data_IF_730130209913
#
_entry.id   IF_730130209913
#
_cell.length_a   1.000
_cell.length_b   1.000
_cell.length_c   1.000
_cell.angle_alpha   90.00
_cell.angle_beta   90.00
_cell.angle_gamma   90.00
#
_symmetry.space_group_name_H-M   'P 1'
#
loop_
_entity.id
_entity.type
_entity.pdbx_description
1 polymer ?
#
# COMPACT_ATOMS: atom_id res chain seq x y z
N UNK A 1 -32.24 8.34 6.67
CA UNK A 1 -32.10 8.02 6.58
C UNK A 1 -31.03 7.67 6.17
N UNK A 2 -31.30 7.68 6.30
CA UNK A 2 -30.29 7.38 6.27
C UNK A 2 -30.02 7.17 5.68
N UNK A 3 -29.60 7.11 6.17
CA UNK A 3 -28.86 6.46 5.84
C UNK A 3 -28.01 6.45 5.57
N UNK A 4 -28.12 6.31 5.75
CA UNK A 4 -27.25 6.23 5.87
C UNK A 4 -26.90 6.01 5.88
N UNK A 5 -26.82 6.02 6.75
CA UNK A 5 -26.11 5.91 7.47
C UNK A 5 -25.31 5.05 7.87
N UNK A 6 -25.53 4.66 7.63
CA UNK A 6 -25.14 3.75 8.60
C UNK A 6 -23.92 2.90 8.15
N UNK A 7 -23.31 3.05 6.77
CA UNK A 7 -22.15 2.66 7.08
C UNK A 7 -21.02 3.98 7.20
N UNK A 8 -19.87 2.88 7.73
CA UNK A 8 -18.60 4.08 8.94
C UNK A 8 -18.26 4.50 7.48
N UNK A 9 -17.73 5.95 7.49
CA UNK A 9 -17.10 6.93 6.63
C UNK A 9 -15.42 5.70 6.86
N UNK A 10 -15.27 5.63 5.55
CA UNK A 10 -13.67 4.70 5.44
C UNK A 10 -13.07 5.82 4.82
N UNK A 11 -11.28 6.10 6.42
CA UNK A 11 -10.62 6.60 6.16
C UNK A 11 -10.06 6.56 4.61
N UNK A 12 -9.57 8.14 4.37
CA UNK A 12 -8.65 8.26 3.14
C UNK A 12 -7.61 8.69 3.14
N UNK A 13 -6.07 8.07 2.91
CA UNK A 13 -4.67 8.53 3.76
C UNK A 13 -4.10 8.88 2.34
N UNK A 14 -3.10 9.26 1.98
CA UNK A 14 -2.46 9.82 0.80
C UNK A 14 -0.68 9.70 0.99
N UNK A 15 -0.28 9.65 0.12
CA UNK A 15 1.41 9.43 -0.15
C UNK A 15 1.73 10.82 -1.18
N UNK A 16 2.67 11.32 -0.88
CA UNK A 16 3.71 12.71 -1.69
C UNK A 16 4.41 11.36 -2.13
N UNK A 17 5.07 11.38 -3.30
CA UNK A 17 5.62 10.09 -4.29
C UNK A 17 6.93 11.33 -4.81
N UNK A 18 8.21 10.98 -4.55
CA UNK A 18 9.16 11.59 -5.36
C UNK A 18 9.75 10.68 -6.01
N UNK A 19 10.76 10.95 -7.74
CA UNK A 19 11.29 10.15 -8.11
C UNK A 19 12.49 10.96 -8.39
N UNK A 20 13.50 9.79 -7.92
CA UNK A 20 15.05 10.90 -8.24
C UNK A 20 15.31 12.10 -7.40
N UNK A 21 14.09 12.29 -6.63
CA UNK A 21 14.30 13.39 -5.94
C UNK A 21 13.68 14.72 -6.22
N UNK A 22 12.78 14.47 -7.32
CA UNK A 22 11.46 15.40 -8.16
C UNK A 22 9.88 14.61 -7.33
N UNK A 23 9.57 15.30 -6.62
CA UNK A 23 7.94 15.60 -6.83
C UNK A 23 7.19 15.30 -7.57
N UNK A 24 6.32 14.02 -7.61
CA UNK A 24 5.87 13.84 -8.76
C UNK A 24 4.29 14.02 -8.67
N UNK A 25 3.24 13.91 -7.65
CA UNK A 25 2.23 14.16 -7.19
C UNK A 25 2.09 13.26 -5.82
N UNK A 26 0.78 13.72 -5.42
CA UNK A 26 -0.19 12.91 -4.33
C UNK A 26 -1.27 11.82 -4.95
N UNK A 27 -1.00 10.83 -4.00
CA UNK A 27 -2.20 9.76 -4.18
C UNK A 27 -2.91 9.93 -2.85
N UNK A 28 -4.34 10.03 -3.38
CA UNK A 28 -4.95 9.61 -1.92
C UNK A 28 -6.01 8.67 -2.55
N UNK A 29 -6.26 7.68 -1.16
CA UNK A 29 -6.09 6.02 -1.05
C UNK A 29 -7.18 6.33 -0.06
N UNK A 30 -8.64 5.75 -0.54
CA UNK A 30 -9.57 5.17 0.30
C UNK A 30 -9.39 3.40 0.87
N UNK A 31 -9.33 3.20 2.12
CA UNK A 31 -9.24 2.30 3.17
C UNK A 31 -10.38 1.78 2.79
N UNK A 32 -10.35 -0.20 2.92
CA UNK A 32 -12.05 -0.16 3.05
C UNK A 32 -11.83 -0.66 4.22
N UNK A 33 -12.14 0.30 5.52
CA UNK A 33 -12.16 -0.77 6.75
C UNK A 33 -13.43 -1.13 7.15
N UNK A 34 -14.60 -0.91 6.59
CA UNK A 34 -16.37 -1.59 6.43
C UNK A 34 -15.91 -2.83 6.33
N UNK A 35 -15.12 -3.33 5.40
CA UNK A 35 -14.66 -4.62 4.73
C UNK A 35 -13.56 -5.69 5.46
N UNK A 36 -12.72 -4.76 5.63
CA UNK A 36 -11.03 -5.27 6.22
C UNK A 36 -10.52 -4.26 7.00
N UNK A 37 -11.28 -4.27 8.20
CA UNK A 37 -10.88 -3.07 9.16
C UNK A 37 -9.44 -3.61 9.93
N UNK A 38 -9.31 -4.25 10.21
CA UNK A 38 -7.61 -5.18 10.66
C UNK A 38 -6.95 -4.37 9.70
N UNK A 39 -6.94 -4.92 8.67
CA UNK A 39 -5.86 -4.42 7.64
C UNK A 39 -5.47 -3.12 7.43
N UNK A 40 -7.00 -2.48 6.91
CA UNK A 40 -6.95 -1.06 6.78
C UNK A 40 -6.28 -0.14 8.02
N UNK A 41 -6.63 -0.55 9.10
CA UNK A 41 -5.95 -0.09 10.24
C UNK A 41 -4.57 -0.33 10.52
N UNK A 42 -3.90 -1.34 10.13
CA UNK A 42 -2.82 -1.31 9.92
C UNK A 42 -1.83 -0.15 8.95
N UNK A 43 -2.37 -0.51 7.87
CA UNK A 43 -1.96 0.78 6.76
C UNK A 43 -2.08 1.63 7.22
N UNK A 44 -3.56 2.44 7.69
CA UNK A 44 -3.26 4.00 7.98
C UNK A 44 -2.40 4.17 8.97
N UNK A 45 -2.02 3.35 10.56
CA UNK A 45 -1.29 3.63 11.24
C UNK A 45 0.41 3.96 10.80
N UNK A 46 0.37 3.12 10.00
CA UNK A 46 2.05 3.39 9.04
C UNK A 46 1.98 4.43 8.75
N UNK A 47 0.86 4.76 7.73
CA UNK A 47 0.43 6.43 6.91
C UNK A 47 0.96 7.59 7.99
N UNK A 48 -0.24 7.37 9.20
CA UNK A 48 0.30 8.43 10.40
C UNK A 48 1.48 8.85 10.86
N UNK A 49 1.92 7.44 11.18
CA UNK A 49 3.09 7.41 12.22
C UNK A 49 2.81 7.09 13.45
N UNK A 50 1.63 7.21 13.51
CA UNK A 50 0.96 7.13 14.81
C UNK A 50 1.25 5.72 15.85
N UNK A 51 1.55 4.74 15.11
CA UNK A 51 2.47 3.67 15.93
C UNK A 51 4.26 3.88 15.88
N UNK A 52 4.42 3.68 17.03
CA UNK A 52 5.02 3.50 17.57
C UNK A 52 6.24 1.99 18.23
N UNK A 53 6.91 1.71 18.00
CA UNK A 53 7.75 0.46 18.21
C UNK A 53 9.18 1.24 19.43
N UNK A 54 9.01 0.49 20.60
CA UNK A 54 10.30 1.63 21.88
C UNK A 54 10.38 2.99 21.45
N UNK A 55 9.13 3.92 21.32
CA UNK A 55 8.78 4.69 21.87
C UNK A 55 8.89 5.93 19.99
N UNK A 56 9.03 4.84 19.19
CA UNK A 56 10.08 5.40 18.00
C UNK A 56 8.77 5.54 16.90
N UNK A 57 8.46 6.53 16.52
CA UNK A 57 7.12 6.27 15.37
C UNK A 57 7.83 5.39 14.47
N UNK A 58 7.25 4.68 13.51
CA UNK A 58 7.80 3.80 12.37
C UNK A 58 6.62 3.64 11.31
N UNK A 59 6.85 3.76 10.12
CA UNK A 59 5.84 4.10 8.88
C UNK A 59 6.42 4.50 7.44
N UNK A 60 5.88 4.67 6.66
CA UNK A 60 5.91 4.45 5.35
C UNK A 60 6.59 5.84 5.31
N UNK A 61 6.89 6.91 5.86
CA UNK A 61 7.50 8.15 5.43
C UNK A 61 8.89 7.78 5.10
N UNK A 62 9.35 8.04 3.95
CA UNK A 62 10.89 7.96 3.65
C UNK A 62 11.24 6.22 3.09
N UNK A 63 10.06 5.98 3.25
CA UNK A 63 10.11 4.36 2.50
C UNK A 63 10.15 4.47 0.67
N UNK A 64 10.13 3.12 -0.09
CA UNK A 64 10.42 2.82 -1.23
C UNK A 64 9.47 2.38 -1.87
N UNK A 65 9.15 2.08 -3.18
CA UNK A 65 8.82 1.18 -3.92
C UNK A 65 9.75 0.31 -4.68
N UNK A 66 10.14 -0.75 -4.32
CA UNK A 66 11.44 -1.47 -4.32
C UNK A 66 10.86 -2.17 -5.95
N UNK A 67 9.88 -2.77 -6.18
CA UNK A 67 9.31 -3.37 -7.23
C UNK A 67 8.58 -3.15 -8.07
N UNK A 68 8.65 -2.75 -8.92
CA UNK A 68 8.05 -2.31 -10.37
C UNK A 68 8.03 -2.78 -11.65
N UNK A 69 6.22 -3.31 -11.64
CA UNK A 69 6.28 -4.62 -12.72
C UNK A 69 5.63 -4.01 -13.73
N UNK A 70 5.78 -3.43 -14.95
CA UNK A 70 4.90 -2.34 -15.70
C UNK A 70 3.99 -3.19 -16.39
N UNK A 71 2.26 -2.79 -16.34
CA UNK A 71 1.02 -3.90 -16.51
C UNK A 71 0.40 -5.11 -15.63
N UNK A 72 1.45 -4.77 -14.32
CA UNK A 72 1.02 -5.81 -13.20
C UNK A 72 0.91 -4.93 -12.15
N UNK A 73 2.17 -4.44 -11.10
CA UNK A 73 1.85 -3.86 -9.88
C UNK A 73 3.26 -3.06 -10.19
N UNK A 74 3.07 -1.93 -8.67
CA UNK A 74 3.87 -1.82 -7.92
C UNK A 74 3.90 -1.73 -6.49
N UNK A 75 5.16 -2.34 -5.99
CA UNK A 75 5.32 -2.68 -4.87
C UNK A 75 5.97 -2.12 -3.64
N UNK A 76 5.76 -1.86 -2.80
CA UNK A 76 6.61 -0.98 -1.73
C UNK A 76 5.91 -1.14 -0.12
N UNK A 77 6.71 -0.13 0.90
CA UNK A 77 6.65 -0.73 2.12
C UNK A 77 7.18 -0.72 3.08
N UNK A 78 8.03 -1.27 2.50
CA UNK A 78 9.27 -2.11 3.40
C UNK A 78 10.11 -0.96 4.31
N UNK A 79 9.51 -0.53 5.12
CA UNK A 79 10.44 0.32 5.99
C UNK A 79 11.29 -0.39 7.07
N UNK A 80 11.04 -1.52 6.85
CA UNK A 80 12.07 -2.48 8.09
C UNK A 80 13.65 -2.56 7.24
N UNK A 81 13.72 -2.91 6.29
CA UNK A 81 14.62 -3.74 5.23
C UNK A 81 15.35 -2.95 4.02
N UNK A 82 13.79 -2.16 3.10
CA UNK A 82 14.04 -1.52 2.26
C UNK A 82 14.30 -2.40 0.95
N UNK A 83 14.16 -3.67 0.80
CA UNK A 83 14.36 -5.11 -0.44
C UNK A 83 13.40 -5.94 -0.22
N UNK A 84 12.18 -5.97 0.16
CA UNK A 84 11.12 -6.75 0.30
C UNK A 84 11.40 -7.52 0.92
N UNK A 85 12.37 -7.86 2.18
CA UNK A 85 12.35 -8.67 2.82
C UNK A 85 11.95 -8.27 4.70
N UNK A 86 11.24 -7.27 4.81
CA UNK A 86 10.95 -6.71 6.03
C UNK A 86 9.96 -7.06 6.04
N UNK A 87 9.11 -7.55 7.41
CA UNK A 87 8.14 -7.95 8.06
C UNK A 87 7.76 -6.98 9.25
N UNK A 88 7.14 -6.31 9.08
CA UNK A 88 6.05 -5.76 10.55
C UNK A 88 4.84 -4.89 10.31
N UNK A 89 3.72 -5.05 11.73
CA UNK A 89 2.64 -4.94 11.30
C UNK A 89 2.82 -4.06 13.37
N UNK A 90 1.65 -3.65 13.10
CA UNK A 90 0.95 -2.69 14.38
C UNK A 90 0.50 -4.36 15.39
N UNK A 91 0.27 -4.93 14.72
CA UNK A 91 -0.30 -6.40 16.06
C UNK A 91 1.16 -6.86 15.86
N UNK A 92 2.24 -6.70 15.99
CA UNK A 92 3.70 -7.50 16.59
C UNK A 92 3.76 -8.49 15.03
N UNK A 93 3.90 -8.32 13.95
CA UNK A 93 4.78 -9.17 13.10
C UNK A 93 3.54 -9.80 12.36
N UNK A 94 3.75 -10.83 11.79
CA UNK A 94 2.99 -11.20 10.48
C UNK A 94 1.41 -11.07 11.35
N UNK A 95 -0.07 -11.03 10.10
CA UNK A 95 -1.31 -11.19 10.86
C UNK A 95 -1.95 -11.97 9.83
N UNK A 96 -2.75 -12.23 10.29
CA UNK A 96 -3.74 -13.45 9.47
C UNK A 96 -4.49 -12.63 8.02
N UNK A 97 -4.59 -13.40 6.66
CA UNK A 97 -5.14 -12.54 6.07
C UNK A 97 -6.92 -12.55 6.60
N UNK A 98 -7.29 -11.25 6.49
CA UNK A 98 -8.54 -11.02 7.18
C UNK A 98 -9.83 -11.60 6.46
N UNK A 99 -9.56 -11.78 4.95
CA UNK A 99 -10.84 -11.86 4.05
C UNK A 99 -10.49 -11.61 2.63
N UNK A 100 -11.02 -12.36 2.06
CA UNK A 100 -10.95 -12.29 0.08
C UNK A 100 -12.18 -11.70 -0.34
N UNK A 101 -12.77 -10.92 0.19
CA UNK A 101 -14.40 -10.50 -0.48
C UNK A 101 -14.02 -9.80 -1.44
N UNK A 102 -12.39 -8.80 -1.95
CA UNK A 102 -13.02 -8.22 -2.77
C UNK A 102 -11.30 -8.81 -3.59
N UNK A 103 -11.67 -8.35 -4.87
CA UNK A 103 -10.76 -8.99 -6.18
C UNK A 103 -10.19 -8.26 -6.34
N UNK A 104 -8.75 -8.35 -6.75
CA UNK A 104 -7.86 -7.83 -7.85
C UNK A 104 -8.86 -7.09 -9.54
N UNK A 105 -10.19 -6.54 -9.64
CA UNK A 105 -10.67 -6.38 -10.63
C UNK A 105 -10.61 -4.81 -11.44
N UNK A 106 -9.23 -4.28 -11.00
CA UNK A 106 -9.31 -2.90 -11.55
C UNK A 106 -7.62 -2.47 -11.01
N UNK A 107 -7.06 -2.00 -12.44
CA UNK A 107 -6.11 -0.64 -11.89
C UNK A 107 -6.58 0.02 -10.85
N UNK A 108 -5.41 0.42 -9.80
CA UNK A 108 -5.66 0.93 -8.49
C UNK A 108 -6.07 0.74 -7.33
N UNK A 109 -5.77 -0.64 -7.55
CA UNK A 109 -6.13 -1.15 -6.13
C UNK A 109 -5.35 -1.32 -5.00
N UNK A 110 -5.30 -1.45 -4.03
CA UNK A 110 -4.03 -1.78 -3.17
C UNK A 110 -4.84 -3.12 -2.23
N UNK A 111 -3.34 -4.08 -2.88
CA UNK A 111 -3.99 -5.78 -1.86
C UNK A 111 -2.44 -5.53 -1.24
N UNK A 112 -2.01 -6.37 0.22
CA UNK A 112 -0.94 -6.83 0.87
C UNK A 112 -0.12 -7.73 0.32
N UNK A 113 1.03 -7.30 0.11
CA UNK A 113 1.74 -8.29 -0.32
C UNK A 113 2.22 -9.73 0.87
N UNK A 114 2.94 -10.91 0.70
CA UNK A 114 2.78 -11.71 1.68
C UNK A 114 3.66 -12.82 0.93
N UNK A 115 4.62 -13.88 1.69
CA UNK A 115 5.38 -14.94 1.39
C UNK A 115 4.26 -15.85 1.85
N UNK A 116 3.04 -15.94 1.49
CA UNK A 116 2.46 -16.98 1.54
C UNK A 116 1.24 -16.86 2.35
N UNK A 117 0.66 -17.60 3.05
CA UNK A 117 -1.13 -17.64 3.80
C UNK A 117 -0.59 -16.82 4.86
N UNK A 118 -1.43 -15.83 5.42
CA UNK A 118 -0.97 -15.20 6.80
C UNK A 118 0.06 -14.71 7.01
N UNK A 119 1.13 -14.26 5.78
CA UNK A 119 1.87 -13.56 6.76
C UNK A 119 2.25 -12.03 6.05
N UNK A 120 1.33 -11.43 6.26
CA UNK A 120 1.12 -10.11 6.27
C UNK A 120 1.79 -9.03 7.03
N UNK A 121 2.37 -8.05 6.79
CA UNK A 121 3.26 -7.36 7.40
C UNK A 121 2.94 -5.43 6.96
N UNK A 122 4.40 -5.21 6.20
CA UNK A 122 3.92 -4.03 6.17
C UNK A 122 3.88 -3.61 4.42
N UNK A 123 4.31 -4.46 3.79
CA UNK A 123 4.97 -4.29 2.10
C UNK A 123 3.27 -4.88 1.69
N UNK A 124 2.77 -3.85 0.82
CA UNK A 124 1.77 -3.12 -0.36
C UNK A 124 1.93 -3.32 -1.56
N UNK A 125 1.43 -3.95 -2.26
CA UNK A 125 1.60 -3.54 -4.04
C UNK A 125 -0.21 -3.10 -4.49
N UNK A 126 0.29 -2.10 -5.64
CA UNK A 126 -0.79 -1.14 -6.40
C UNK A 126 -0.96 -1.76 -7.59
N UNK A 127 -2.16 -2.39 -7.63
CA UNK A 127 -2.26 -3.20 -9.53
C UNK A 127 -2.01 -1.94 -10.07
N UNK A 128 -2.04 -2.46 -11.58
CA UNK A 128 -1.44 -1.21 -12.66
C UNK A 128 -2.63 -2.05 -13.67
N UNK A 129 -3.32 -3.37 -13.36
CA UNK A 129 -4.14 -3.61 -14.32
C UNK A 129 -5.02 -4.70 -13.36
N UNK A 130 -6.06 -5.20 -14.06
CA UNK A 130 -6.83 -6.51 -13.11
C UNK A 130 -5.89 -7.74 -13.34
N UNK A 131 -5.42 -7.98 -12.23
CA UNK A 131 -5.19 -9.42 -11.78
C UNK A 131 -5.90 -10.14 -11.02
N UNK A 132 -6.74 -10.92 -11.81
CA UNK A 132 -8.08 -12.05 -11.04
C UNK A 132 -6.93 -13.20 -10.61
N UNK A 133 -6.12 -13.53 -11.30
CA UNK A 133 -4.80 -14.80 -10.61
C UNK A 133 -4.77 -14.82 -8.96
N UNK A 134 -4.87 -13.41 -8.47
CA UNK A 134 -4.13 -13.18 -6.97
C UNK A 134 -5.22 -13.56 -6.04
N UNK A 135 -6.79 -13.48 -6.38
CA UNK A 135 -8.03 -13.90 -5.75
C UNK A 135 -7.25 -15.30 -4.94
N UNK A 136 -7.74 -15.14 -3.98
CA UNK A 136 -7.82 -15.81 -2.47
C UNK A 136 -6.47 -16.07 -1.87
N UNK A 137 -5.13 -15.06 -2.47
CA UNK A 137 -3.79 -15.14 -2.14
C UNK A 137 -3.60 -13.60 -1.53
N UNK A 138 -3.97 -13.00 -2.06
CA UNK A 138 -3.70 -11.39 -1.07
C UNK A 138 -4.90 -10.28 -1.05
N UNK A 139 -4.79 -10.07 0.23
CA UNK A 139 -5.99 -9.24 0.37
C UNK A 139 -6.12 -7.94 0.14
N UNK A 140 -6.84 -7.47 -0.45
CA UNK A 140 -7.41 -6.18 -1.13
C UNK A 140 -8.22 -5.69 -0.15
N UNK A 141 -7.50 -3.73 0.31
CA UNK A 141 -7.99 -3.05 1.39
C UNK A 141 -7.74 -2.33 0.93
N UNK A 142 -7.77 -1.29 -0.41
CA UNK A 142 -7.88 -0.31 -0.68
C UNK A 142 -7.58 -0.09 -2.24
N UNK A 143 -8.57 1.39 -2.75
CA UNK A 143 -8.43 1.71 -3.80
C UNK A 143 -7.60 2.99 -3.90
N UNK A 144 -6.91 4.13 -4.74
CA UNK A 144 -6.87 4.89 -5.17
C UNK A 144 -8.22 5.88 -5.82
N UNK A 145 -8.69 6.88 -5.19
CA UNK A 145 -9.92 7.49 -5.41
C UNK A 145 -9.10 8.97 -6.28
N UNK A 146 -7.72 9.98 -5.85
CA UNK A 146 -7.10 10.75 -6.81
C UNK A 146 -5.66 10.15 -6.66
N UNK A 147 -5.54 10.95 -7.99
CA UNK A 147 -4.07 10.86 -8.33
C UNK A 147 -3.67 9.68 -8.98
N UNK A 148 -4.37 8.72 -9.52
CA UNK A 148 -4.04 7.79 -10.52
C UNK A 148 -2.90 8.04 -11.20
N UNK A 149 -2.70 9.15 -11.84
CA UNK A 149 -1.50 9.56 -12.42
C UNK A 149 0.10 9.34 -12.21
N UNK A 150 -0.11 9.88 -10.79
CA UNK A 150 1.11 9.61 -10.15
C UNK A 150 1.29 8.21 -10.04
N UNK A 151 0.33 7.01 -9.45
CA UNK A 151 0.97 5.25 -10.17
C UNK A 151 1.58 5.06 -11.57
N UNK A 152 0.45 5.69 -12.23
CA UNK A 152 1.23 5.72 -13.44
C UNK A 152 2.21 5.97 -14.16
N UNK A 153 3.02 7.06 -13.06
CA UNK A 153 4.54 8.00 -13.69
C UNK A 153 5.34 6.70 -12.88
N UNK A 154 4.94 6.11 -11.50
CA UNK A 154 6.06 5.06 -11.08
C UNK A 154 5.72 3.98 -11.75
N UNK A 155 4.65 3.45 -12.65
CA UNK A 155 4.76 1.88 -12.87
C UNK A 155 6.20 2.22 -14.08
N UNK A 156 6.03 3.75 -15.06
CA UNK A 156 6.51 3.82 -16.24
C UNK A 156 7.92 4.19 -16.25
N UNK A 157 8.56 3.77 -14.66
CA UNK A 157 10.23 4.46 -14.33
C UNK A 157 11.18 2.94 -14.84
N UNK A 158 12.36 3.45 -15.32
CA UNK A 158 13.20 2.22 -15.75
C UNK A 158 13.74 1.96 -14.51
N UNK A 159 14.11 0.26 -15.05
CA UNK A 159 14.09 -0.90 -14.11
C UNK A 159 15.11 -1.50 -14.20
N UNK A 160 16.05 -2.09 -13.36
CA UNK A 160 17.08 -2.68 -13.05
C UNK A 160 16.61 -4.05 -13.04
N UNK A 161 18.04 -5.39 -12.77
CA UNK A 161 17.53 -6.27 -12.05
C UNK A 161 16.58 -6.26 -11.05
N UNK A 162 16.00 -7.54 -11.11
CA UNK A 162 14.61 -7.83 -9.87
C UNK A 162 13.46 -6.48 -9.87
N UNK A 163 13.83 -6.21 -11.02
CA UNK A 163 12.43 -5.05 -11.32
C UNK A 163 12.88 -3.74 -10.44
N UNK A 164 13.81 -3.75 -10.20
CA UNK A 164 14.22 -2.65 -9.08
C UNK A 164 14.17 -1.45 -9.61
N UNK A 165 13.39 -0.12 -9.22
CA UNK A 165 13.41 1.30 -9.95
C UNK A 165 15.11 1.87 -10.38
N UNK A 166 15.51 2.28 -11.41
CA UNK A 166 16.82 2.67 -11.54
C UNK A 166 17.21 3.63 -10.75
N UNK A 167 15.95 4.68 -10.75
CA UNK A 167 16.17 5.74 -8.96
C UNK A 167 14.86 5.63 -7.98
N UNK A 168 15.34 6.08 -6.98
CA UNK A 168 14.56 5.49 -6.12
C UNK A 168 13.15 6.58 -5.76
N UNK A 169 12.33 5.71 -5.77
CA UNK A 169 10.95 5.86 -5.82
C UNK A 169 10.65 6.24 -4.42
N UNK A 170 10.54 7.41 -3.80
CA UNK A 170 10.14 7.30 -2.19
C UNK A 170 8.48 7.98 -1.78
N UNK A 171 7.91 7.72 -0.58
CA UNK A 171 7.29 7.91 -0.16
C UNK A 171 7.61 9.31 0.39
N UNK A 172 7.93 10.35 0.10
CA UNK A 172 8.80 11.75 0.66
C UNK A 172 7.42 12.05 2.00
N UNK A 173 6.23 11.99 1.79
CA UNK A 173 5.00 12.13 2.46
C UNK A 173 4.19 11.49 2.78
N UNK A 174 3.23 10.94 3.79
CA UNK A 174 2.18 10.66 4.13
C UNK A 174 1.50 11.03 5.20
N UNK A 175 -0.24 10.62 5.10
CA UNK A 175 -0.79 10.77 6.35
C UNK A 175 -2.07 10.68 5.67
N UNK A 176 -2.98 11.10 6.95
CA UNK A 176 -4.45 11.02 6.57
C UNK A 176 -4.88 12.09 6.12
N UNK A 177 -6.13 12.08 5.42
CA UNK A 177 -6.43 13.42 5.04
C UNK A 177 -7.50 13.42 5.79
#
# INVERSE_FOLDING_TARGET
MAVANSSPVNPVVFFDVSIGGQEVGRMKIELFADVVPKTAENFRQFCTGEFRKDGVPIGYKGSTFHRVIKDFMIQGGDFVNGDGTGVASIYRGPFADENFKLRHSAPGLLSMANSGPSTNGCQFFITCSKCDWLYGKHVVFGKIIDGLLVMRKIENVPTGPNNKPKLPVVISQCGEV
#
